data_IF_205944716540
#
_entry.id   IF_205944716540
#
_cell.length_a   1.000
_cell.length_b   1.000
_cell.length_c   1.000
_cell.angle_alpha   90.00
_cell.angle_beta   90.00
_cell.angle_gamma   90.00
#
_symmetry.space_group_name_H-M   'P 1'
#
loop_
_entity.id
_entity.type
_entity.pdbx_description
1 polymer ?
#
# COMPACT_ATOMS: atom_id res chain seq x y z
N UNK A 1 -14.07 -2.45 -24.51
CA UNK A 1 -14.84 -2.59 -23.23
C UNK A 1 -13.66 -2.60 -22.26
N UNK A 2 -13.22 -0.88 -21.56
CA UNK A 2 -11.79 -0.43 -21.56
C UNK A 2 -11.82 -1.07 -19.86
N UNK A 3 -10.64 -1.17 -19.19
CA UNK A 3 -10.40 -1.83 -18.01
C UNK A 3 -10.96 -0.64 -17.22
N UNK A 4 -11.08 0.57 -17.34
CA UNK A 4 -11.07 1.84 -16.50
C UNK A 4 -12.78 2.01 -16.12
N UNK A 5 -13.95 1.32 -17.43
CA UNK A 5 -15.21 1.49 -16.71
C UNK A 5 -15.62 0.20 -15.83
N UNK A 6 -14.46 -1.29 -16.02
CA UNK A 6 -14.52 -1.97 -14.95
C UNK A 6 -14.87 -1.55 -13.83
N UNK A 7 -13.34 -0.96 -13.41
CA UNK A 7 -13.22 -0.78 -11.82
C UNK A 7 -14.23 0.86 -11.28
N UNK A 8 -14.46 1.72 -12.34
CA UNK A 8 -15.54 2.17 -11.88
C UNK A 8 -17.02 1.86 -11.49
N UNK A 9 -17.16 0.50 -12.00
CA UNK A 9 -18.49 -0.21 -11.01
C UNK A 9 -18.48 -0.97 -10.19
N UNK A 10 -16.83 -1.23 -9.06
CA UNK A 10 -16.71 -1.90 -8.05
C UNK A 10 -17.24 -0.66 -6.87
N UNK A 11 -18.08 -0.72 -7.42
CA UNK A 11 -18.71 0.21 -5.91
C UNK A 11 -19.25 -0.68 -4.52
N UNK A 12 -19.60 -2.01 -4.62
CA UNK A 12 -19.47 -2.98 -3.47
C UNK A 12 -18.69 -3.79 -2.83
N UNK A 13 -18.54 -3.79 -1.65
CA UNK A 13 -17.74 -4.82 -1.43
C UNK A 13 -17.75 -6.46 -1.76
N UNK A 14 -17.09 -7.04 -1.99
CA UNK A 14 -17.58 -8.73 -2.57
C UNK A 14 -18.78 -9.49 -1.85
N UNK A 15 -19.57 -10.04 -1.76
CA UNK A 15 -20.72 -11.03 -0.44
C UNK A 15 -20.18 -11.75 0.05
N UNK A 16 -18.69 -12.22 -0.15
CA UNK A 16 -17.86 -12.97 0.32
C UNK A 16 -17.29 -12.87 1.70
N UNK A 17 -17.42 -11.26 1.79
CA UNK A 17 -16.60 -10.51 2.89
C UNK A 17 -18.03 -10.90 4.36
N UNK A 18 -19.09 -10.84 3.74
CA UNK A 18 -20.12 -11.12 4.92
C UNK A 18 -20.24 -12.45 5.46
N UNK A 19 -19.42 -13.65 4.54
CA UNK A 19 -19.57 -15.22 5.02
C UNK A 19 -18.16 -15.37 5.93
N UNK A 20 -17.22 -13.98 6.02
CA UNK A 20 -16.13 -14.27 6.13
C UNK A 20 -16.44 -13.71 7.56
N UNK A 21 -17.11 -12.50 7.65
CA UNK A 21 -17.67 -12.19 9.00
C UNK A 21 -18.64 -13.06 9.64
N UNK A 22 -19.11 -14.05 9.16
CA UNK A 22 -19.95 -14.79 10.15
C UNK A 22 -19.04 -16.00 10.53
N UNK A 23 -18.25 -16.33 9.57
CA UNK A 23 -17.20 -17.34 10.14
C UNK A 23 -16.72 -16.97 11.38
N UNK A 24 -15.59 -16.09 11.29
CA UNK A 24 -15.46 -14.90 12.40
C UNK A 24 -15.90 -14.63 13.50
N UNK A 25 -17.12 -13.92 13.51
CA UNK A 25 -18.16 -13.78 14.88
C UNK A 25 -18.53 -15.23 15.04
N UNK A 26 -18.97 -16.35 14.70
CA UNK A 26 -19.15 -17.86 15.51
C UNK A 26 -17.92 -18.21 16.27
N UNK A 27 -16.96 -17.81 15.67
CA UNK A 27 -15.44 -18.62 16.26
C UNK A 27 -15.44 -17.47 17.72
N UNK A 28 -16.01 -16.21 18.23
CA UNK A 28 -15.93 -15.50 19.32
C UNK A 28 -16.73 -16.29 20.27
N UNK A 29 -17.78 -17.18 19.84
CA UNK A 29 -18.69 -17.89 20.36
C UNK A 29 -20.38 -17.18 20.91
N UNK A 30 -21.05 -17.54 22.18
CA UNK A 30 -21.78 -16.64 22.22
C UNK A 30 -22.39 -15.36 21.86
N UNK A 31 -21.30 -14.53 22.47
CA UNK A 31 -21.30 -13.17 22.24
C UNK A 31 -21.03 -12.75 20.30
N UNK A 32 -21.33 -13.63 19.41
CA UNK A 32 -20.96 -13.46 18.04
C UNK A 32 -21.77 -12.27 17.95
N UNK A 33 -22.84 -11.89 18.08
CA UNK A 33 -24.05 -11.23 17.81
C UNK A 33 -23.66 -9.41 17.45
N UNK A 34 -23.03 -9.03 18.59
CA UNK A 34 -22.14 -8.23 18.67
C UNK A 34 -21.37 -7.36 17.75
N UNK A 35 -20.18 -8.57 17.29
CA UNK A 35 -19.25 -8.41 16.08
C UNK A 35 -20.09 -8.45 14.92
N UNK A 36 -20.70 -9.50 14.86
CA UNK A 36 -21.37 -9.68 13.37
C UNK A 36 -22.33 -8.23 13.11
N UNK A 37 -22.90 -7.60 13.68
CA UNK A 37 -24.04 -6.45 13.34
C UNK A 37 -23.01 -5.38 13.35
N UNK A 38 -22.06 -5.08 14.10
CA UNK A 38 -20.99 -4.21 13.42
C UNK A 38 -20.24 -4.71 12.29
N UNK A 39 -19.57 -5.32 11.81
CA UNK A 39 -18.90 -5.93 10.52
C UNK A 39 -20.43 -6.10 9.60
N UNK A 40 -21.23 -6.22 9.93
CA UNK A 40 -22.71 -6.00 8.61
C UNK A 40 -22.96 -5.21 8.29
N UNK A 41 -23.36 -3.82 9.51
CA UNK A 41 -23.21 -2.39 8.93
C UNK A 41 -21.52 -1.61 8.02
N UNK A 42 -21.32 -2.22 9.29
CA UNK A 42 -19.62 -1.62 8.04
C UNK A 42 -19.34 -2.18 6.71
N UNK A 43 -19.60 -3.19 6.19
CA UNK A 43 -19.72 -4.21 4.93
C UNK A 43 -20.97 -3.21 4.13
N UNK A 44 -22.28 -3.02 4.49
CA UNK A 44 -23.11 -2.40 4.14
C UNK A 44 -22.73 -1.00 3.62
N UNK A 45 -22.26 -0.15 4.53
CA UNK A 45 -21.69 1.08 4.42
C UNK A 45 -20.84 1.83 3.63
N UNK A 46 -19.57 0.65 3.24
CA UNK A 46 -18.35 0.52 3.05
C UNK A 46 -18.88 1.30 1.43
N UNK A 47 -18.26 2.73 0.86
CA UNK A 47 -18.22 2.88 -0.47
C UNK A 47 -16.87 3.43 -0.62
N UNK A 48 -16.40 2.86 -1.94
CA UNK A 48 -15.21 3.00 -2.56
C UNK A 48 -15.40 3.74 -3.45
N UNK A 49 -14.65 5.19 -4.19
CA UNK A 49 -14.97 6.12 -5.34
C UNK A 49 -13.80 5.88 -5.65
N UNK A 50 -13.35 6.10 -7.18
CA UNK A 50 -12.04 5.76 -7.46
C UNK A 50 -11.93 6.87 -8.53
N UNK A 51 -11.20 7.98 -8.61
CA UNK A 51 -11.33 9.28 -9.25
C UNK A 51 -10.06 8.71 -10.00
N UNK A 52 -9.74 10.46 -11.04
CA UNK A 52 -8.76 10.16 -11.95
C UNK A 52 -7.51 10.53 -11.24
N UNK A 53 -7.63 11.10 -10.22
CA UNK A 53 -6.27 11.54 -9.15
C UNK A 53 -5.90 11.09 -8.14
N UNK A 54 -7.11 10.41 -7.58
CA UNK A 54 -6.87 9.66 -6.51
C UNK A 54 -8.24 8.67 -6.25
N UNK A 55 -7.89 8.26 -4.80
CA UNK A 55 -9.09 7.04 -4.34
C UNK A 55 -9.81 7.75 -2.87
N UNK A 56 -11.44 7.75 -2.94
CA UNK A 56 -11.86 7.49 -1.53
C UNK A 56 -12.58 6.64 -0.85
N UNK A 57 -12.31 6.36 0.68
CA UNK A 57 -13.07 5.56 0.96
C UNK A 57 -14.17 6.14 2.19
N UNK A 58 -15.12 5.57 1.97
CA UNK A 58 -16.25 6.52 3.12
C UNK A 58 -16.93 4.92 3.80
N UNK A 59 -16.99 4.85 5.22
CA UNK A 59 -17.45 3.73 6.07
C UNK A 59 -17.81 4.28 7.03
N UNK A 60 -18.86 3.58 7.43
CA UNK A 60 -19.60 4.12 8.81
C UNK A 60 -21.48 4.80 8.62
N UNK A 61 -22.05 4.12 10.23
CA UNK A 61 -23.29 4.84 10.07
C UNK A 61 -23.65 6.13 11.15
N UNK A 62 -23.17 5.32 12.03
CA UNK A 62 -23.15 6.65 13.04
C UNK A 62 -22.27 7.33 13.72
N UNK A 63 -20.51 6.81 13.16
CA UNK A 63 -19.52 7.68 12.52
C UNK A 63 -19.19 7.61 11.71
N UNK A 64 -19.54 8.59 10.91
CA UNK A 64 -18.60 8.63 9.55
C UNK A 64 -17.70 8.83 9.26
N UNK A 65 -16.93 8.24 8.39
CA UNK A 65 -15.07 8.38 8.40
C UNK A 65 -15.13 8.17 7.06
N UNK A 66 -14.09 9.27 6.06
CA UNK A 66 -13.41 9.27 5.32
C UNK A 66 -12.12 9.52 5.55
N UNK A 67 -11.87 9.14 4.27
CA UNK A 67 -10.17 8.88 4.01
C UNK A 67 -10.07 9.10 2.73
N UNK A 68 -9.30 10.43 1.69
CA UNK A 68 -9.31 10.53 0.20
C UNK A 68 -7.64 10.95 0.10
N UNK A 69 -7.12 9.91 -0.60
CA UNK A 69 -5.83 9.38 -0.84
C UNK A 69 -5.43 10.29 -2.15
N UNK A 70 -4.40 11.17 -3.02
CA UNK A 70 -4.21 10.97 -4.01
C UNK A 70 -3.44 9.68 -4.40
N UNK A 71 -3.32 9.75 -6.11
CA UNK A 71 -2.16 8.23 -6.43
C UNK A 71 -0.84 8.94 -6.27
N UNK A 72 -0.54 10.68 -6.24
CA UNK A 72 0.94 10.60 -6.23
C UNK A 72 1.22 10.42 -4.17
N UNK A 73 0.62 10.64 -3.58
CA UNK A 73 1.34 10.47 -1.87
C UNK A 73 1.42 8.73 -1.61
N UNK A 74 0.76 7.81 -2.64
CA UNK A 74 0.79 6.56 -2.26
C UNK A 74 2.34 5.98 -2.52
N UNK A 75 2.86 5.47 -1.58
CA UNK A 75 4.15 4.92 -1.75
C UNK A 75 4.35 3.30 -1.76
N UNK A 76 3.93 2.95 -0.72
CA UNK A 76 3.92 1.27 -1.23
C UNK A 76 2.23 0.64 -1.00
N UNK A 77 2.06 -0.85 -1.75
CA UNK A 77 0.54 -1.14 -1.81
C UNK A 77 1.22 -2.99 -1.15
N UNK A 78 0.33 -2.90 -0.14
CA UNK A 78 0.60 -4.58 0.71
C UNK A 78 -0.57 -4.90 0.38
N UNK A 79 -0.34 -6.60 0.25
CA UNK A 79 -1.38 -7.36 -0.39
C UNK A 79 -1.28 -7.97 0.93
N UNK A 80 -2.64 -8.01 2.01
CA UNK A 80 -2.57 -9.05 3.02
C UNK A 80 -3.26 -9.89 2.57
N UNK A 81 -3.31 -11.11 2.85
CA UNK A 81 -4.31 -12.13 3.18
C UNK A 81 -4.47 -13.38 4.05
N UNK A 82 -4.89 -13.10 4.90
CA UNK A 82 -5.02 -14.29 6.26
C UNK A 82 -5.75 -15.96 5.08
N UNK A 83 -5.36 -17.47 5.86
CA UNK A 83 -5.57 -18.54 5.17
C UNK A 83 -6.84 -18.40 5.00
N UNK A 84 -8.03 -18.01 6.00
CA UNK A 84 -9.22 -18.01 5.48
C UNK A 84 -9.45 -17.14 4.21
N UNK A 85 -9.19 -16.40 4.18
CA UNK A 85 -9.41 -14.86 3.34
C UNK A 85 -9.31 -15.62 2.17
N UNK A 86 -7.79 -16.28 2.00
CA UNK A 86 -7.02 -17.20 0.64
C UNK A 86 -8.03 -18.15 0.16
N UNK A 87 -9.02 -18.92 1.39
CA UNK A 87 -9.59 -19.84 1.02
C UNK A 87 -10.81 -19.36 -0.16
N UNK A 88 -11.20 -18.04 0.51
CA UNK A 88 -12.88 -17.12 0.00
C UNK A 88 -11.96 -16.27 -1.04
N UNK A 89 -10.59 -16.63 -1.74
CA UNK A 89 -10.41 -15.71 -2.64
C UNK A 89 -10.11 -14.35 -2.29
N UNK A 90 -10.10 -14.31 -1.21
CA UNK A 90 -10.03 -12.48 -0.76
C UNK A 90 -9.10 -12.01 -0.19
N UNK A 91 -8.49 -10.89 -0.65
CA UNK A 91 -7.34 -10.30 -0.23
C UNK A 91 -7.67 -8.53 0.68
N UNK A 92 -6.53 -8.21 1.23
CA UNK A 92 -6.64 -7.02 1.67
C UNK A 92 -5.89 -6.02 1.25
N UNK A 93 -6.03 -5.08 0.29
CA UNK A 93 -5.15 -4.26 -0.12
C UNK A 93 -4.68 -3.03 0.97
N UNK A 94 -3.45 -2.88 1.28
CA UNK A 94 -2.96 -1.68 2.26
C UNK A 94 -2.40 -1.10 1.84
N UNK A 95 -2.50 0.38 1.78
CA UNK A 95 -1.81 1.60 1.02
C UNK A 95 -1.41 2.43 2.18
N UNK A 96 -0.09 2.38 1.91
CA UNK A 96 0.86 3.12 2.89
C UNK A 96 1.22 4.82 1.76
N UNK A 97 1.21 5.58 2.45
CA UNK A 97 1.51 7.03 2.22
C UNK A 97 2.78 7.81 2.94
N UNK A 98 3.29 8.84 2.89
CA UNK A 98 4.63 9.48 3.01
C UNK A 98 4.40 9.86 4.01
N UNK A 99 2.88 9.62 4.98
CA UNK A 99 2.93 10.20 6.14
C UNK A 99 3.68 9.65 7.33
N UNK A 100 3.58 10.54 8.36
CA UNK A 100 4.25 10.28 9.89
C UNK A 100 3.82 9.32 10.40
N UNK A 101 2.62 8.75 10.06
CA UNK A 101 2.46 7.02 10.72
C UNK A 101 2.83 5.71 9.70
N UNK A 102 3.74 5.06 10.60
CA UNK A 102 3.71 3.51 9.97
C UNK A 102 2.50 2.97 9.76
N UNK A 103 1.26 3.14 10.01
CA UNK A 103 -0.22 2.78 9.65
C UNK A 103 -0.43 2.46 8.43
N UNK A 104 -0.56 1.59 8.04
CA UNK A 104 -1.79 1.98 6.60
C UNK A 104 -2.86 2.71 6.48
N UNK A 105 -2.40 4.37 5.74
CA UNK A 105 -3.46 5.08 5.62
C UNK A 105 -4.80 4.81 5.41
N UNK A 106 -4.96 3.56 4.19
CA UNK A 106 -6.43 2.86 3.69
C UNK A 106 -6.18 1.67 3.65
N UNK A 107 -6.93 0.70 3.97
CA UNK A 107 -7.35 -0.73 3.62
C UNK A 107 -7.77 -0.96 3.13
N UNK A 108 -8.16 -1.19 1.62
CA UNK A 108 -9.68 -1.58 0.64
C UNK A 108 -10.01 -3.47 1.35
N UNK A 109 -10.82 -3.29 1.67
CA UNK A 109 -11.25 -5.12 1.97
C UNK A 109 -12.07 -5.61 0.92
N UNK A 110 -11.72 -7.33 0.94
CA UNK A 110 -12.74 -7.87 0.34
C UNK A 110 -12.79 -8.00 -1.20
N UNK A 111 -12.07 -7.24 -1.93
CA UNK A 111 -11.99 -7.82 -3.34
C UNK A 111 -11.97 -9.18 -3.89
N UNK A 112 -12.62 -10.29 -4.70
CA UNK A 112 -12.52 -10.82 -5.27
C UNK A 112 -11.25 -10.94 -6.08
N UNK A 113 -11.06 -9.54 -7.26
CA UNK A 113 -10.70 -9.00 -8.31
C UNK A 113 -9.12 -8.39 -7.42
N UNK A 114 -8.63 -9.00 -6.26
CA UNK A 114 -7.59 -8.18 -5.54
C UNK A 114 -6.41 -7.52 -6.85
N UNK A 115 -5.92 -8.41 -7.20
CA UNK A 115 -5.18 -8.89 -8.41
C UNK A 115 -5.26 -7.18 -9.87
N UNK A 116 -6.58 -6.82 -10.07
CA UNK A 116 -6.71 -6.74 -11.14
C UNK A 116 -6.94 -4.75 -10.13
N UNK A 117 -7.74 -4.96 -9.28
CA UNK A 117 -7.42 -3.52 -8.58
C UNK A 117 -5.96 -3.12 -8.65
N UNK A 118 -5.03 -3.86 -7.79
CA UNK A 118 -4.04 -4.13 -7.74
C UNK A 118 -2.85 -3.15 -8.85
N UNK A 119 -3.11 -3.62 -9.96
CA UNK A 119 -2.31 -3.56 -10.92
C UNK A 119 -3.08 -2.19 -11.80
N UNK A 120 -4.11 -1.68 -11.69
CA UNK A 120 -4.98 -0.77 -11.83
C UNK A 120 -4.37 0.39 -11.22
N UNK A 121 -4.28 0.14 -9.76
CA UNK A 121 -3.47 1.08 -8.67
C UNK A 121 -1.68 1.26 -9.22
N UNK A 122 -1.19 0.31 -9.47
CA UNK A 122 0.17 0.20 -10.07
C UNK A 122 0.20 1.13 -11.16
N UNK A 123 -0.39 1.08 -12.41
CA UNK A 123 -0.80 1.55 -13.66
C UNK A 123 -1.05 2.94 -13.37
N UNK A 124 -2.25 3.51 -12.89
CA UNK A 124 -2.10 4.83 -11.91
C UNK A 124 -0.97 5.71 -11.23
N UNK A 125 -0.37 5.05 -10.42
CA UNK A 125 0.72 5.47 -10.01
C UNK A 125 1.87 5.72 -10.60
N UNK A 126 1.76 4.64 -11.71
CA UNK A 126 2.77 5.14 -12.87
C UNK A 126 2.99 6.07 -14.16
N UNK A 127 1.79 6.30 -14.34
CA UNK A 127 1.00 7.01 -15.17
C UNK A 127 1.44 8.84 -14.62
N UNK A 128 0.89 8.72 -13.25
CA UNK A 128 1.49 10.00 -12.41
C UNK A 128 2.68 9.88 -12.39
N UNK A 129 3.67 8.94 -11.44
CA UNK A 129 5.24 9.38 -11.72
C UNK A 129 6.14 9.45 -13.43
N UNK A 130 5.08 9.28 -14.11
CA UNK A 130 5.72 9.66 -15.85
C UNK A 130 5.56 11.06 -15.92
N UNK A 131 4.65 11.28 -15.71
CA UNK A 131 4.29 12.82 -15.63
C UNK A 131 5.57 13.55 -14.53
N UNK A 132 5.78 13.28 -13.31
CA UNK A 132 5.96 13.62 -12.37
C UNK A 132 7.82 12.58 -12.54
N UNK A 133 8.61 12.99 -13.42
CA UNK A 133 9.44 12.18 -13.88
C UNK A 133 10.56 12.47 -12.50
N UNK A 134 10.98 11.40 -11.82
CA UNK A 134 12.24 11.46 -11.16
C UNK A 134 13.40 12.59 -11.14
N UNK A 135 13.11 13.50 -10.59
CA UNK A 135 14.14 14.60 -10.01
C UNK A 135 14.73 13.63 -9.73
N UNK A 136 16.29 13.64 -10.47
CA UNK A 136 17.27 12.98 -9.31
C UNK A 136 17.47 12.88 -7.91
N UNK A 137 17.27 11.29 -7.59
CA UNK A 137 18.10 10.92 -5.98
C UNK A 137 19.36 11.88 -6.54
N UNK A 138 19.29 13.30 -5.69
CA UNK A 138 20.39 13.20 -5.02
C UNK A 138 21.78 12.46 -3.98
N UNK A 139 22.19 11.53 -4.64
CA UNK A 139 22.67 10.71 -4.00
C UNK A 139 23.33 11.95 -3.05
N UNK A 140 23.14 11.49 -2.00
CA UNK A 140 23.66 12.24 -0.60
C UNK A 140 24.91 12.53 -0.47
N UNK A 141 25.14 13.98 -0.27
CA UNK A 141 26.66 14.30 -0.71
C UNK A 141 27.81 13.60 0.45
N UNK A 142 27.00 12.90 1.07
CA UNK A 142 27.99 12.55 2.07
C UNK A 142 28.44 10.95 1.84
N UNK A 143 27.92 10.60 0.60
CA UNK A 143 28.21 9.13 0.25
C UNK A 143 29.98 9.54 -0.87
N UNK A 144 29.02 10.83 -1.73
CA UNK A 144 30.22 11.29 -2.45
C UNK A 144 31.93 11.77 -1.59
N UNK A 145 31.54 12.31 -0.18
CA UNK A 145 32.50 12.83 0.39
C UNK A 145 33.23 12.00 1.23
N UNK A 146 32.65 10.74 1.69
CA UNK A 146 33.31 9.47 2.11
C UNK A 146 34.20 9.01 1.10
N UNK A 147 33.90 8.41 -0.42
CA UNK A 147 34.35 7.96 -1.05
C UNK A 147 35.33 8.95 -1.71
N UNK A 148 35.28 10.19 -1.33
CA UNK A 148 36.91 10.78 -1.69
C UNK A 148 37.78 10.59 -0.74
N UNK A 149 37.51 10.88 0.49
CA UNK A 149 38.10 10.76 1.71
C UNK A 149 39.17 8.92 1.86
N UNK A 150 38.01 7.92 0.98
CA UNK A 150 38.84 6.76 1.20
C UNK A 150 39.81 6.41 -0.15
N UNK A 151 39.29 7.27 -1.21
CA UNK A 151 40.29 6.94 -2.18
C UNK A 151 41.71 8.08 -1.97
N UNK A 152 41.72 9.33 -0.73
CA UNK A 152 43.04 9.97 -0.22
C UNK A 152 44.17 8.86 0.79
N UNK A 153 43.35 8.00 1.22
CA UNK A 153 43.54 7.24 2.32
C UNK A 153 44.22 6.25 1.87
N UNK A 154 43.78 5.57 0.55
CA UNK A 154 44.54 4.35 -0.45
C UNK A 154 45.37 4.98 -1.23
N UNK A 155 45.39 6.19 -1.92
CA UNK A 155 46.87 6.87 -2.60
C UNK A 155 47.94 7.02 -1.43
N UNK A 156 47.70 7.31 0.33
CA UNK A 156 48.91 7.82 1.26
C UNK A 156 49.21 5.78 1.43
N UNK A 157 48.63 4.78 1.70
CA UNK A 157 48.60 3.52 1.92
C UNK A 157 49.54 2.95 0.78
N UNK A 158 49.49 3.52 -0.42
CA UNK A 158 49.94 3.04 -1.64
C UNK A 158 51.82 4.12 -2.00
N UNK A 159 51.67 4.52 -1.26
CA UNK A 159 52.76 5.30 -1.97
C UNK A 159 53.59 4.86 0.08
N UNK A 160 53.30 4.75 0.88
CA UNK A 160 54.10 4.34 2.03
C UNK A 160 54.40 2.81 2.01
N UNK A 161 53.77 1.84 1.05
CA UNK A 161 54.26 0.52 0.82
C UNK A 161 55.32 0.72 -0.18
N UNK A 162 55.39 1.43 -0.95
CA UNK A 162 56.17 1.74 -2.53
C UNK A 162 57.54 2.42 -1.70
N UNK A 163 57.59 3.12 -0.28
CA UNK A 163 58.48 3.26 0.14
C UNK A 163 59.76 2.54 0.66
N UNK A 164 58.63 1.32 1.15
CA UNK A 164 59.42 0.62 2.66
C UNK A 164 59.97 -0.86 1.60
N UNK A 165 59.03 -1.20 0.22
CA UNK A 165 60.03 -1.94 -1.05
C UNK A 165 61.02 -1.12 -1.47
N UNK A 166 61.56 -0.43 -1.64
CA UNK A 166 62.44 0.45 -1.75
C UNK A 166 63.95 0.35 -1.26
N UNK A 167 63.80 -0.22 0.34
CA UNK A 167 64.77 -0.12 1.15
C UNK A 167 65.15 -1.42 1.65
#
# INVERSE_FOLDING_TARGET
MTAAEQVHAIHHPAPALFRYYILRSLLVGPLFFVPLIYFYFRYHTMRYDFDEEGISMRWGILFRREITLTYARIQDIHLTSNLVERWLSLARIQIQTASASAAAEMTIEGLHEFELVRDFLYTKMRGVRGGAAPQHVETPAHDASLAAALREVASELRAVREALEKR
#
